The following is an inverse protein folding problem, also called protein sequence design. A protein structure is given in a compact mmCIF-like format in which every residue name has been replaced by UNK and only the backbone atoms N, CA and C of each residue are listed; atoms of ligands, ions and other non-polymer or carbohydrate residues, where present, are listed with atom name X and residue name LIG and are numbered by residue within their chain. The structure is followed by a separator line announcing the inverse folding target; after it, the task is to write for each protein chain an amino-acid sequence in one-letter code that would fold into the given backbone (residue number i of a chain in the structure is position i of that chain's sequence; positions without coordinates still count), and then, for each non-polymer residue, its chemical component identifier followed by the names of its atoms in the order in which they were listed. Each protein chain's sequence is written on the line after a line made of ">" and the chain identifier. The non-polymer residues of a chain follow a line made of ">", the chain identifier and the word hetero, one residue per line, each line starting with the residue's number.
data_IF_611576405849
#
_entry.id   IF_611576405849
#
_cell.length_a   1.000
_cell.length_b   1.000
_cell.length_c   1.000
_cell.angle_alpha   90.00
_cell.angle_beta   90.00
_cell.angle_gamma   90.00
#
_symmetry.space_group_name_H-M   'P 1'
#
loop_
_entity.id
_entity.type
_entity.pdbx_description
1 polymer ?
#
# COMPACT_ATOMS: atom_id res chain seq x y z
N UNK A 1 -10.75 -8.97 9.29
CA UNK A 1 -10.10 -7.53 8.74
C UNK A 1 -8.82 -7.16 7.95
N UNK A 2 -9.23 -6.36 6.78
CA UNK A 2 -8.13 -5.59 5.99
C UNK A 2 -7.22 -4.98 6.70
N UNK A 3 -6.16 -5.14 6.32
CA UNK A 3 -4.99 -4.49 6.94
C UNK A 3 -3.58 -4.48 5.84
N UNK A 4 -3.20 -3.00 5.93
CA UNK A 4 -1.75 -3.05 5.20
C UNK A 4 -1.01 -2.15 6.25
N UNK A 5 0.19 -3.02 6.16
CA UNK A 5 1.18 -2.58 7.35
C UNK A 5 2.63 -2.31 6.46
N UNK A 6 3.25 -1.06 6.69
CA UNK A 6 4.49 -0.68 6.29
C UNK A 6 5.69 -0.63 7.32
N UNK A 7 6.44 -1.17 7.13
CA UNK A 7 7.40 -1.97 8.37
C UNK A 7 9.05 -1.07 7.77
N UNK A 8 9.70 -0.56 8.81
CA UNK A 8 11.08 0.28 8.38
C UNK A 8 11.63 -1.14 9.28
N UNK A 9 12.70 -1.69 8.23
CA UNK A 9 13.19 -2.99 8.13
C UNK A 9 14.64 -2.85 8.08
N UNK A 10 15.65 -3.96 8.86
CA UNK A 10 16.85 -3.64 9.17
C UNK A 10 17.31 -5.24 8.86
N UNK A 11 16.14 -5.93 8.35
CA UNK A 11 16.26 -7.64 7.76
C UNK A 11 16.13 -7.94 6.62
N UNK A 12 16.03 -7.14 5.73
CA UNK A 12 16.08 -6.90 3.92
C UNK A 12 17.26 -7.86 3.50
N UNK A 13 17.09 -8.70 2.71
CA UNK A 13 18.25 -9.32 1.53
C UNK A 13 19.07 -8.38 0.97
N UNK A 14 20.47 -8.84 1.17
CA UNK A 14 21.24 -7.40 0.82
C UNK A 14 21.18 -7.16 -0.53
N UNK A 15 20.84 -5.84 -1.16
CA UNK A 15 20.09 -5.09 -2.03
C UNK A 15 18.85 -5.40 -2.18
N UNK A 16 17.94 -5.58 -1.61
CA UNK A 16 16.87 -5.32 -1.63
C UNK A 16 16.44 -4.06 -1.03
N UNK A 17 15.69 -3.36 -0.99
CA UNK A 17 15.14 -1.66 -0.70
C UNK A 17 13.53 -2.02 -0.29
N UNK A 18 12.96 -2.71 -0.42
CA UNK A 18 11.55 -2.91 -0.15
C UNK A 18 10.92 -4.58 -0.64
N UNK A 19 10.20 -4.97 0.16
CA UNK A 19 9.60 -6.24 0.03
C UNK A 19 8.35 -6.45 0.46
N UNK A 20 7.30 -7.76 0.47
CA UNK A 20 6.17 -7.78 0.83
C UNK A 20 6.21 -9.20 0.98
N UNK A 21 4.80 -9.46 1.40
CA UNK A 21 4.18 -10.69 2.09
C UNK A 21 2.80 -10.20 2.14
N UNK A 22 1.80 -11.26 2.00
CA UNK A 22 0.50 -11.00 1.89
C UNK A 22 0.08 -12.79 2.90
N UNK A 23 -1.00 -12.22 3.91
CA UNK A 23 -1.76 -13.51 4.10
C UNK A 23 -2.88 -13.37 4.15
N UNK A 24 -4.14 -13.82 4.83
CA UNK A 24 -5.71 -13.63 4.56
C UNK A 24 -5.68 -12.35 5.71
N UNK A 25 -6.09 -11.35 5.18
CA UNK A 25 -6.59 -10.24 5.10
C UNK A 25 -5.23 -9.19 5.69
N UNK A 26 -4.23 -9.24 5.39
CA UNK A 26 -2.86 -8.58 5.77
C UNK A 26 -2.35 -8.80 4.63
N UNK A 27 -1.28 -7.60 4.68
CA UNK A 27 -0.42 -7.15 3.65
C UNK A 27 0.89 -6.45 4.07
N UNK A 28 1.79 -6.56 4.66
CA UNK A 28 2.95 -6.88 5.07
C UNK A 28 4.59 -5.69 4.15
N UNK A 29 4.33 -4.90 4.07
CA UNK A 29 5.93 -4.40 3.11
C UNK A 29 6.56 -3.77 3.93
N UNK A 30 8.09 -4.32 4.02
CA UNK A 30 9.25 -4.02 4.28
C UNK A 30 10.10 -3.28 3.84
N UNK A 31 10.27 -2.17 4.04
CA UNK A 31 11.15 -1.06 3.53
C UNK A 31 12.41 -0.49 4.27
N UNK A 32 13.81 -0.46 3.54
CA UNK A 32 14.77 -0.64 4.23
C UNK A 32 15.39 0.74 4.75
N UNK A 33 15.42 0.48 6.19
CA UNK A 33 15.34 2.32 7.24
C UNK A 33 16.26 3.08 7.00
N UNK A 34 17.45 2.55 6.64
CA UNK A 34 18.47 3.72 6.21
C UNK A 34 18.12 4.18 4.66
N UNK A 35 16.90 3.68 3.48
CA UNK A 35 16.95 4.38 2.33
C UNK A 35 16.59 6.10 2.55
N UNK A 36 17.01 6.70 1.54
CA UNK A 36 16.50 7.66 0.95
C UNK A 36 15.08 7.77 0.09
N UNK A 37 14.33 8.67 0.22
CA UNK A 37 13.49 9.23 -1.09
C UNK A 37 13.61 8.87 -2.25
N UNK A 38 14.83 9.21 -2.64
CA UNK A 38 15.35 8.63 -4.15
C UNK A 38 15.81 6.77 -4.23
N UNK A 39 15.50 6.47 -3.18
CA UNK A 39 15.55 5.25 -3.22
C UNK A 39 14.43 4.06 -2.56
N UNK A 40 13.88 4.55 -2.01
CA UNK A 40 12.34 3.19 -1.63
C UNK A 40 11.26 3.99 -2.28
N UNK A 41 11.38 5.06 -2.64
CA UNK A 41 9.86 5.20 -3.74
C UNK A 41 9.96 4.62 -5.07
N UNK A 42 10.87 4.66 -5.90
CA UNK A 42 11.39 3.25 -6.74
C UNK A 42 10.97 2.24 -6.55
N UNK A 43 11.98 1.68 -5.18
CA UNK A 43 11.29 0.16 -4.85
C UNK A 43 10.01 -0.10 -4.45
N UNK A 44 9.32 0.74 -3.80
CA UNK A 44 8.04 0.57 -3.33
C UNK A 44 7.29 0.79 -4.56
N UNK A 45 7.17 1.07 -5.87
CA UNK A 45 6.48 1.17 -6.79
C UNK A 45 6.61 0.10 -7.49
N UNK A 46 7.80 -0.48 -7.63
CA UNK A 46 8.07 -2.37 -7.98
C UNK A 46 7.35 -3.00 -7.25
N UNK A 47 7.34 -2.79 -6.01
CA UNK A 47 7.10 -3.36 -4.71
C UNK A 47 5.26 -3.70 -4.73
N UNK A 48 4.41 -2.51 -4.87
CA UNK A 48 3.34 -2.75 -5.23
C UNK A 48 2.77 -2.83 -6.54
N UNK A 49 3.55 -2.70 -7.66
CA UNK A 49 3.27 -3.23 -9.02
C UNK A 49 3.51 -4.77 -8.95
N UNK A 50 4.67 -4.99 -8.35
CA UNK A 50 4.36 -6.88 -8.20
C UNK A 50 3.53 -7.60 -7.40
N UNK A 51 2.83 -6.97 -5.72
CA UNK A 51 1.95 -7.57 -4.80
C UNK A 51 0.91 -6.81 -6.09
N UNK A 52 0.27 -6.21 -6.77
CA UNK A 52 -0.76 -5.83 -7.59
C UNK A 52 -0.96 -7.08 -8.70
N UNK A 53 -0.20 -7.20 -9.22
CA UNK A 53 0.06 -8.33 -10.46
C UNK A 53 0.11 -9.84 -9.80
N UNK A 54 0.22 -10.25 -8.96
CA UNK A 54 -0.13 -11.42 -7.91
C UNK A 54 -1.03 -11.43 -7.23
N UNK A 55 -1.27 -10.85 -6.51
CA UNK A 55 -2.77 -10.38 -4.89
C UNK A 55 -3.94 -10.30 -6.06
N UNK A 56 -5.06 -10.79 -5.19
CA UNK A 56 -6.30 -10.44 -5.76
C UNK A 56 -6.95 -9.48 -4.83
N UNK A 57 -6.45 -7.95 -4.55
CA UNK A 57 -7.17 -6.87 -4.33
C UNK A 57 -8.10 -6.02 -5.38
N UNK A 58 -9.08 -5.61 -4.74
CA UNK A 58 -9.93 -4.31 -5.50
C UNK A 58 -10.64 -3.57 -4.50
N UNK A 59 -11.13 -2.05 -5.92
CA UNK A 59 -11.49 -0.82 -5.24
C UNK A 59 -12.96 -1.23 -5.65
N UNK A 60 -13.63 -1.14 -4.61
CA UNK A 60 -15.28 -0.68 -5.22
C UNK A 60 -15.18 1.09 -5.84
N UNK A 61 -15.59 0.93 -6.61
CA UNK A 61 -15.71 2.55 -7.44
C UNK A 61 -17.36 2.67 -8.19
N UNK A 62 -18.13 3.64 -7.43
CA UNK A 62 -19.36 4.19 -7.78
C UNK A 62 -20.52 3.22 -8.21
N UNK A 63 -19.74 1.63 -7.42
CA UNK A 63 -20.77 0.30 -7.76
C UNK A 63 -20.09 -0.53 -8.68
N UNK A 64 -18.94 -0.13 -9.30
CA UNK A 64 -18.17 -0.81 -9.86
C UNK A 64 -16.42 -1.45 -8.90
N UNK A 65 -16.47 -2.90 -9.66
CA UNK A 65 -15.21 -3.69 -9.24
C UNK A 65 -13.91 -3.81 -10.21
N UNK A 66 -12.78 -2.72 -9.70
CA UNK A 66 -11.68 -2.56 -10.27
C UNK A 66 -10.85 -3.26 -9.52
N UNK A 67 -10.22 -4.18 -10.47
CA UNK A 67 -8.90 -4.94 -10.40
C UNK A 67 -7.31 -4.70 -10.89
N UNK A 68 -6.61 -4.82 -10.78
CA UNK A 68 -5.20 -4.89 -11.51
C UNK A 68 -5.21 -5.22 -13.45
N UNK A 69 -6.44 -6.12 -13.33
CA UNK A 69 -6.68 -6.51 -15.28
C UNK A 69 -8.19 -5.34 -15.78
N UNK A 70 -8.74 -4.55 -14.91
CA UNK A 70 -9.46 -3.56 -15.48
C UNK A 70 -9.27 -2.91 -16.40
N UNK A 71 -9.32 -3.09 -17.70
CA UNK A 71 -9.37 -2.38 -18.95
C UNK A 71 -9.62 -0.79 -18.84
N UNK A 72 -8.55 0.30 -19.08
CA UNK A 72 -8.58 0.96 -19.20
C UNK A 72 -8.37 2.19 -17.95
N UNK A 73 -8.78 1.67 -16.63
CA UNK A 73 -8.27 1.99 -15.52
C UNK A 73 -7.93 1.04 -14.26
N UNK A 74 -6.62 0.36 -14.53
CA UNK A 74 -6.19 -0.89 -13.64
C UNK A 74 -6.24 -0.32 -12.70
N UNK A 75 -6.43 -1.21 -11.55
CA UNK A 75 -5.58 -0.76 -10.31
C UNK A 75 -4.78 -0.52 -9.82
N UNK A 76 -3.68 0.21 -9.51
CA UNK A 76 -2.55 0.47 -9.15
C UNK A 76 -2.14 1.30 -8.31
N UNK A 77 -1.29 1.57 -7.43
CA UNK A 77 -0.86 2.32 -6.38
C UNK A 77 1.20 2.54 -6.66
N UNK A 78 0.79 4.00 -6.35
CA UNK A 78 2.12 5.07 -6.58
C UNK A 78 2.51 5.50 -5.84
N UNK A 79 4.07 5.83 -5.27
CA UNK A 79 4.55 6.96 -4.83
C UNK A 79 5.36 7.90 -5.84
N UNK A 80 5.05 9.23 -5.05
CA UNK A 80 5.63 10.06 -5.68
C UNK A 80 6.53 11.34 -5.21
N UNK A 81 7.50 12.30 -5.31
CA UNK A 81 7.98 13.08 -4.23
C UNK A 81 6.80 14.31 -4.40
N UNK A 82 6.94 14.51 -3.16
CA UNK A 82 5.67 15.81 -3.35
C UNK A 82 6.07 16.85 -4.10
N UNK A 83 5.46 17.32 -4.43
CA UNK A 83 5.41 18.99 -5.72
C UNK A 83 5.50 20.11 -4.59
N UNK A 84 4.38 20.01 -3.61
CA UNK A 84 4.13 20.92 -2.33
C UNK A 84 5.15 22.15 -1.94
N UNK A 85 5.05 23.23 -1.80
CA UNK A 85 5.89 23.80 -1.07
C UNK A 85 4.84 24.97 0.05
N UNK A 86 5.24 24.38 1.67
CA UNK A 86 5.90 23.49 2.26
C UNK A 86 5.30 21.97 1.83
N UNK A 87 6.10 20.98 1.54
CA UNK A 87 5.23 19.52 1.00
C UNK A 87 5.14 18.83 2.59
N UNK A 88 3.73 18.20 2.45
CA UNK A 88 3.23 17.69 3.70
C UNK A 88 4.35 16.17 3.42
N UNK A 89 4.58 15.58 5.02
CA UNK A 89 5.20 14.39 5.03
C UNK A 89 4.74 13.39 4.33
N UNK A 90 3.18 13.63 4.32
CA UNK A 90 2.20 12.09 3.30
C UNK A 90 1.00 12.89 3.12
N UNK A 91 0.76 12.80 1.64
CA UNK A 91 -0.78 13.01 0.94
C UNK A 91 -1.20 11.80 -0.09
N UNK A 92 -2.14 11.54 0.48
CA UNK A 92 -2.86 10.49 -0.30
C UNK A 92 -3.96 10.92 -0.96
N UNK A 93 -3.70 10.55 -2.37
CA UNK A 93 -4.86 10.76 -3.43
C UNK A 93 -5.71 9.75 -3.85
N UNK A 94 -6.84 9.43 -4.02
CA UNK A 94 -7.22 8.45 -4.44
C UNK A 94 -8.28 8.85 -5.84
N UNK A 95 -8.62 8.46 -6.99
CA UNK A 95 -9.53 8.52 -7.84
C UNK A 95 -9.53 6.76 -7.99
N UNK A 96 -10.40 6.99 -9.56
CA UNK A 96 -11.17 5.51 -9.63
C UNK A 96 -9.79 4.75 -10.53
N UNK A 97 -9.26 3.25 -10.01
CA UNK A 97 -8.18 2.52 -10.05
C UNK A 97 -6.93 2.97 -9.88
N UNK A 98 -6.16 4.16 -9.16
CA UNK A 98 -5.29 5.00 -8.78
C UNK A 98 -5.21 5.83 -6.83
N UNK A 99 -4.51 4.99 -6.63
CA UNK A 99 -4.09 5.35 -5.42
C UNK A 99 -2.71 6.14 -5.35
N UNK A 100 -2.49 8.17 -5.13
CA UNK A 100 -1.34 8.10 -5.40
C UNK A 100 -0.56 8.69 -3.74
N UNK A 101 1.02 8.37 -3.55
CA UNK A 101 0.81 8.70 -2.59
C UNK A 101 2.42 10.03 -2.56
N UNK A 102 1.68 11.15 -1.96
CA UNK A 102 2.95 12.06 -2.32
C UNK A 102 4.06 11.98 -1.27
N UNK A 103 4.99 11.96 -1.05
CA UNK A 103 6.09 11.70 -0.05
C UNK A 103 7.20 12.84 0.01
N UNK A 104 6.92 13.65 1.09
CA UNK A 104 7.89 15.00 1.19
C UNK A 104 9.72 14.30 0.66
N UNK A 105 10.32 15.07 -0.02
CA UNK A 105 11.77 14.88 -0.48
C UNK A 105 12.37 14.87 1.13
N UNK A 106 11.86 14.97 2.15
CA UNK A 106 13.11 15.06 3.09
C UNK A 106 12.52 14.00 3.97
N UNK A 107 11.29 12.97 3.86
CA UNK A 107 10.92 11.87 4.82
C UNK A 107 11.93 10.94 5.04
N UNK A 108 12.55 10.61 6.03
CA UNK A 108 12.69 9.17 6.54
C UNK A 108 12.04 8.05 6.45
N UNK A 109 12.19 6.77 5.88
CA UNK A 109 11.73 5.43 6.40
C UNK A 109 10.98 5.65 7.34
N UNK A 110 11.44 5.87 8.68
CA UNK A 110 10.52 5.51 10.01
C UNK A 110 9.84 6.35 10.15
N UNK A 111 9.65 8.15 9.74
CA UNK A 111 9.06 9.12 10.03
C UNK A 111 7.26 8.75 8.77
N UNK A 112 7.92 8.30 7.36
CA UNK A 112 7.09 8.07 6.61
C UNK A 112 6.50 7.21 7.26
N UNK A 113 6.42 5.58 7.54
CA UNK A 113 6.19 4.49 7.88
C UNK A 113 5.11 4.82 9.21
N UNK A 114 5.29 5.67 10.27
CA UNK A 114 4.73 6.35 11.57
C UNK A 114 3.39 6.89 11.24
N UNK A 115 3.75 7.84 10.18
CA UNK A 115 2.64 8.65 9.29
C UNK A 115 1.04 7.70 8.30
N UNK A 116 2.52 7.05 7.57
CA UNK A 116 1.43 6.05 6.58
C UNK A 116 0.30 4.96 6.99
N UNK A 117 1.36 4.32 7.90
CA UNK A 117 -0.27 2.89 8.51
C UNK A 117 -1.36 3.55 9.18
N UNK A 118 -1.64 4.62 9.91
CA UNK A 118 -2.38 4.87 10.45
C UNK A 118 -3.71 5.77 9.16
N UNK A 119 -2.50 6.58 8.17
CA UNK A 119 -3.49 7.23 7.37
C UNK A 119 -4.31 5.95 6.56
N UNK A 120 -3.44 4.91 6.10
CA UNK A 120 -4.07 4.10 5.45
C UNK A 120 -4.94 3.15 5.81
N UNK A 121 -5.09 2.99 7.40
CA UNK A 121 -5.85 2.44 8.07
C UNK A 121 -7.43 2.99 7.80
N UNK A 122 -7.41 4.17 7.82
CA UNK A 122 -8.46 5.20 7.90
C UNK A 122 -8.56 5.52 6.72
N UNK A 123 -7.89 5.15 5.20
CA UNK A 123 -7.97 5.17 4.01
C UNK A 123 -9.22 3.38 4.13
N UNK A 124 -8.67 2.64 4.55
CA UNK A 124 -9.19 1.34 4.32
C UNK A 124 -10.52 1.09 4.92
N UNK A 125 -10.57 1.54 6.02
CA UNK A 125 -12.06 1.86 6.80
C UNK A 125 -12.96 2.25 5.93
N UNK A 126 -12.57 3.19 5.27
CA UNK A 126 -14.09 3.98 4.05
C UNK A 126 -15.07 2.47 3.37
N UNK A 127 -14.62 1.80 3.85
CA UNK A 127 -15.08 0.23 2.66
C UNK A 127 -15.05 -0.02 1.49
N UNK A 128 -14.45 0.96 0.88
CA UNK A 128 -14.69 0.87 -0.69
C UNK A 128 -13.03 -0.33 -1.22
N UNK A 129 -12.86 -0.96 0.09
CA UNK A 129 -11.76 -2.18 -0.46
C UNK A 129 -11.99 -3.74 0.22
N UNK A 130 -11.96 -4.38 -0.89
CA UNK A 130 -11.21 -5.86 -0.67
C UNK A 130 -10.47 -6.45 -1.08
N UNK A 131 -10.29 -7.55 -0.53
CA UNK A 131 -9.46 -8.93 -1.06
C UNK A 131 -10.03 -10.10 -1.45
N UNK A 132 -9.98 -10.75 -2.33
CA UNK A 132 -10.57 -12.37 -2.32
C UNK A 132 -9.49 -13.01 -1.70
N UNK A 133 -9.75 -13.63 -1.33
CA UNK A 133 -8.44 -14.96 -0.47
C UNK A 133 -9.03 -15.91 -0.04
N UNK A 134 -8.58 -16.79 -1.30
CA UNK A 134 -8.95 -18.47 -1.40
C UNK A 134 -10.24 -18.70 -1.41
N UNK A 135 -10.84 -17.76 -2.30
CA UNK A 135 -12.41 -17.85 -2.56
C UNK A 135 -13.17 -16.75 -1.48
N UNK A 136 -12.59 -16.53 -0.44
CA UNK A 136 -13.38 -15.92 0.67
C UNK A 136 -12.88 -13.87 0.38
N UNK A 137 -14.19 -13.26 0.17
CA UNK A 137 -14.31 -12.01 0.30
C UNK A 137 -13.62 -11.65 1.86
N UNK A 138 -12.32 -10.68 1.92
CA UNK A 138 -12.14 -10.00 2.95
C UNK A 138 -11.99 -8.40 3.26
N UNK A 139 -12.89 -7.94 3.84
CA UNK A 139 -12.88 -6.57 4.09
C UNK A 139 -12.68 -6.31 5.59
N UNK A 140 -12.60 -5.00 5.73
CA UNK A 140 -12.77 -4.10 6.73
C UNK A 140 -13.68 -4.81 7.95
N UNK A 141 -14.55 -5.47 7.63
CA UNK A 141 -15.46 -5.92 9.04
C UNK A 141 -15.62 -7.50 8.71
N UNK A 142 -14.44 -7.95 8.27
CA UNK A 142 -14.35 -9.68 8.54
C UNK A 142 -13.19 -9.46 9.59
N UNK A 143 -14.12 -10.74 10.63
CA UNK A 143 -13.18 -10.92 11.60
C UNK A 143 -11.63 -11.52 11.34
N UNK A 144 -10.57 -11.00 12.52
CA UNK A 144 -9.65 -11.30 11.98
C UNK A 144 -9.34 -12.86 12.42
N UNK A 145 -8.61 -13.62 11.53
CA UNK A 145 -8.33 -14.94 11.90
C UNK A 145 -7.93 -15.42 13.28
N UNK A 146 -8.59 -15.80 14.16
CA UNK A 146 -8.20 -16.08 15.37
C UNK A 146 -7.38 -17.36 15.11
N UNK A 147 -5.85 -17.71 14.38
CA UNK A 147 -5.06 -18.61 14.20
C UNK A 147 -5.06 -19.66 15.57
N UNK A 148 -6.12 -20.71 15.47
CA UNK A 148 -6.02 -22.38 16.21
C UNK A 148 -4.99 -22.67 16.25
#
# INVERSE_FOLDING_TARGET
>A
MLRVVYRAATDLANGKVSDWREDRGLVEISVARQAQPSEFIPSLNRTLSDFLSQAEWYQIWEGEVISASTPGSPLSCTFEVSRLRPAPLLEIRELRGLVALHISPTATVERFVQVLNPAIEEFLAGGCWFQLWRGEIVTMDSPETVAA
#
